data_IF_939811526674
#
_entry.id   IF_939811526674
#
_cell.length_a   1.000
_cell.length_b   1.000
_cell.length_c   1.000
_cell.angle_alpha   90.00
_cell.angle_beta   90.00
_cell.angle_gamma   90.00
#
_symmetry.space_group_name_H-M   'P 1'
#
loop_
_entity.id
_entity.type
_entity.pdbx_description
1 polymer ?
#
# COMPACT_ATOMS: atom_id res chain seq x y z
N UNK A 1 -0.80 -29.03 0.53
CA UNK A 1 -0.27 -28.89 2.18
C UNK A 1 0.04 -27.91 2.96
N UNK A 2 -1.09 -27.83 3.78
CA UNK A 2 -1.73 -26.94 4.64
C UNK A 2 -0.64 -26.49 5.76
N UNK A 3 0.66 -25.75 5.95
CA UNK A 3 0.81 -25.60 7.07
C UNK A 3 0.70 -24.24 8.05
N UNK A 4 -0.49 -24.84 8.67
CA UNK A 4 -0.22 -23.60 10.08
C UNK A 4 0.82 -23.41 10.73
N UNK A 5 1.83 -23.06 9.98
CA UNK A 5 3.10 -22.31 10.41
C UNK A 5 2.76 -20.84 11.51
N UNK A 6 2.62 -20.76 12.86
CA UNK A 6 2.28 -19.66 12.87
C UNK A 6 4.03 -18.77 12.95
N UNK A 7 3.29 -17.72 12.10
CA UNK A 7 4.45 -17.06 11.88
C UNK A 7 4.99 -15.95 13.07
N UNK A 8 6.58 -15.46 12.90
CA UNK A 8 6.54 -14.66 14.39
C UNK A 8 6.18 -13.00 14.00
N UNK A 9 5.72 -12.84 14.83
CA UNK A 9 5.21 -10.87 15.04
C UNK A 9 6.03 -10.46 14.63
N UNK A 10 5.82 -9.46 13.33
CA UNK A 10 6.23 -8.23 12.96
C UNK A 10 6.00 -6.99 13.57
N UNK A 11 6.77 -6.04 13.98
CA UNK A 11 6.70 -4.95 14.56
C UNK A 11 7.44 -3.80 13.43
N UNK A 12 6.59 -3.28 12.56
CA UNK A 12 7.10 -2.90 11.38
C UNK A 12 7.58 -1.22 11.76
N UNK A 13 8.71 -0.19 12.36
CA UNK A 13 8.65 1.14 12.47
C UNK A 13 9.07 2.12 11.66
N UNK A 14 8.23 2.96 10.67
CA UNK A 14 8.04 3.96 9.29
C UNK A 14 8.68 4.86 10.09
N UNK A 15 9.22 5.95 9.53
CA UNK A 15 9.54 7.36 9.61
C UNK A 15 11.01 7.66 9.13
N UNK A 16 11.02 9.09 9.34
CA UNK A 16 12.53 9.55 8.40
C UNK A 16 13.45 9.70 9.33
N UNK A 17 14.57 9.86 9.10
CA UNK A 17 16.12 10.06 9.23
C UNK A 17 15.50 11.14 10.78
N UNK A 18 16.46 10.85 12.45
CA UNK A 18 16.37 11.39 13.49
C UNK A 18 14.75 11.46 13.74
N UNK A 19 13.53 10.55 13.30
CA UNK A 19 12.20 10.47 13.75
C UNK A 19 11.96 9.45 15.10
N UNK A 20 13.77 9.39 15.73
CA UNK A 20 13.39 8.27 17.23
C UNK A 20 13.27 6.72 17.01
N UNK A 21 12.95 6.08 15.86
CA UNK A 21 12.77 4.80 15.15
C UNK A 21 13.87 3.98 15.78
N UNK A 22 15.10 4.40 16.06
CA UNK A 22 15.92 3.31 16.71
C UNK A 22 16.07 3.15 18.16
N UNK A 23 15.55 4.03 18.44
CA UNK A 23 15.50 4.56 20.12
C UNK A 23 14.30 3.82 20.63
N UNK A 24 12.90 3.85 19.77
CA UNK A 24 11.50 3.20 20.35
C UNK A 24 12.01 1.18 19.83
N UNK A 25 12.36 1.50 19.07
CA UNK A 25 12.63 -0.25 18.53
C UNK A 25 13.63 -0.60 19.84
N UNK A 26 14.41 -0.64 20.39
CA UNK A 26 15.28 -0.23 21.88
C UNK A 26 13.98 -0.91 22.62
N UNK A 27 13.81 0.31 23.02
CA UNK A 27 12.60 0.56 24.04
C UNK A 27 11.13 -0.73 24.10
N UNK A 28 10.79 -0.87 23.04
CA UNK A 28 10.18 -1.68 22.54
C UNK A 28 10.90 -3.51 22.89
N UNK A 29 11.69 -3.40 22.63
CA UNK A 29 12.94 -4.60 22.61
C UNK A 29 12.74 -5.25 24.04
N UNK A 30 12.96 -3.91 24.59
CA UNK A 30 13.00 -4.64 27.02
C UNK A 30 11.49 -4.64 27.16
N UNK A 31 10.42 -4.38 26.06
CA UNK A 31 9.07 -4.30 26.91
C UNK A 31 8.31 -4.77 26.12
N UNK A 32 8.10 -5.67 25.18
CA UNK A 32 7.41 -6.55 24.44
C UNK A 32 7.57 -7.64 25.55
N UNK A 33 6.36 -9.15 24.97
CA UNK A 33 6.35 -10.17 26.18
C UNK A 33 7.16 -10.80 24.76
N UNK A 34 7.88 -11.89 24.99
CA UNK A 34 8.75 -12.72 24.29
C UNK A 34 10.13 -12.43 23.48
N UNK A 35 11.04 -13.35 22.87
CA UNK A 35 11.91 -13.05 22.46
C UNK A 35 11.61 -12.07 21.01
N UNK A 36 11.74 -10.61 20.86
CA UNK A 36 12.10 -10.04 20.06
C UNK A 36 13.42 -9.12 19.33
N UNK A 37 13.47 -9.62 17.80
CA UNK A 37 14.98 -9.24 17.33
C UNK A 37 14.67 -8.10 16.53
N UNK A 38 15.76 -7.33 16.95
CA UNK A 38 15.47 -5.78 16.22
C UNK A 38 16.40 -6.09 15.01
N UNK A 39 15.72 -5.55 13.51
CA UNK A 39 16.68 -5.47 12.68
C UNK A 39 16.54 -4.39 12.08
N UNK A 40 17.30 -3.71 11.28
CA UNK A 40 17.06 -1.92 10.84
C UNK A 40 17.87 -1.80 8.92
N UNK A 41 16.63 -1.23 8.09
CA UNK A 41 17.67 -1.45 7.13
C UNK A 41 18.70 -0.45 6.81
N UNK A 42 19.43 0.20 7.76
CA UNK A 42 20.44 0.66 7.92
C UNK A 42 21.47 -0.02 7.95
N UNK A 43 21.73 -0.88 9.21
CA UNK A 43 22.17 -2.18 9.79
C UNK A 43 22.81 -2.95 8.78
N UNK A 44 21.52 -3.61 7.86
CA UNK A 44 21.57 -4.78 6.74
C UNK A 44 22.26 -3.89 5.61
N UNK A 45 22.06 -2.68 5.25
CA UNK A 45 22.69 -2.09 4.22
C UNK A 45 24.66 -1.79 4.82
N UNK A 46 24.84 -1.83 5.97
CA UNK A 46 26.12 -1.76 6.42
C UNK A 46 26.69 -3.10 6.09
N UNK A 47 25.91 -4.22 6.58
CA UNK A 47 26.65 -5.43 6.57
C UNK A 47 26.87 -6.07 5.22
N UNK A 48 25.67 -5.51 4.41
CA UNK A 48 25.84 -5.75 2.48
C UNK A 48 26.77 -5.26 2.30
N UNK A 49 27.33 -4.37 2.57
CA UNK A 49 28.29 -3.25 1.64
C UNK A 49 29.41 -3.38 2.71
N UNK A 50 29.79 -3.67 3.63
CA UNK A 50 31.12 -4.28 4.21
C UNK A 50 31.50 -5.69 3.78
N UNK A 51 30.55 -6.46 3.29
CA UNK A 51 30.55 -7.75 2.67
C UNK A 51 30.99 -7.65 1.15
N UNK A 52 30.85 -6.50 0.60
CA UNK A 52 30.64 -6.02 -1.06
C UNK A 52 32.75 -5.74 -0.87
N UNK A 53 32.81 -4.43 0.15
CA UNK A 53 34.24 -4.13 0.10
C UNK A 53 34.80 -5.39 0.31
N UNK A 54 34.91 -6.47 1.30
CA UNK A 54 36.04 -7.73 1.65
C UNK A 54 35.70 -8.28 0.15
N UNK A 55 35.06 -8.95 -0.72
CA UNK A 55 34.67 -9.65 -1.81
C UNK A 55 35.50 -8.69 -3.16
N UNK A 56 34.96 -7.38 -3.37
CA UNK A 56 36.06 -6.57 -3.69
C UNK A 56 37.72 -6.39 -3.55
N UNK A 57 37.51 -6.58 -2.69
CA UNK A 57 39.24 -6.85 -1.69
C UNK A 57 39.63 -8.22 -2.63
N UNK A 58 39.07 -8.69 -2.78
CA UNK A 58 39.34 -10.36 -3.36
C UNK A 58 39.07 -10.73 -4.77
N UNK A 59 38.96 -9.44 -5.63
CA UNK A 59 38.04 -9.08 -7.00
C UNK A 59 37.10 -10.18 -7.37
N UNK A 60 36.31 -10.24 -6.42
CA UNK A 60 35.26 -11.09 -6.92
C UNK A 60 33.93 -9.76 -7.35
N UNK A 61 33.61 -10.06 -8.88
CA UNK A 61 32.17 -9.39 -8.76
C UNK A 61 31.46 -9.42 -7.80
N UNK A 62 31.16 -8.13 -8.51
CA UNK A 62 29.47 -8.58 -7.41
C UNK A 62 29.03 -7.21 -8.34
N UNK A 63 27.29 -7.66 -8.41
CA UNK A 63 26.38 -6.76 -9.54
C UNK A 63 25.53 -5.85 -8.59
N UNK A 64 25.76 -5.37 -7.00
CA UNK A 64 24.73 -5.12 -6.40
C UNK A 64 25.09 -3.29 -6.32
N UNK A 65 26.91 -3.19 -6.27
CA UNK A 65 27.69 -2.15 -6.16
C UNK A 65 28.25 -1.47 -7.48
N UNK A 66 28.15 -2.37 -8.38
CA UNK A 66 28.54 -1.84 -9.93
C UNK A 66 27.95 -0.69 -10.29
N UNK A 67 29.41 0.46 -10.62
CA UNK A 67 28.79 1.94 -10.76
C UNK A 67 27.59 2.68 -10.37
N UNK A 68 27.61 2.14 -8.54
CA UNK A 68 26.54 2.77 -7.96
C UNK A 68 26.82 3.36 -7.14
N UNK A 69 26.46 4.45 -6.68
CA UNK A 69 26.47 4.77 -5.16
C UNK A 69 25.54 4.11 -3.90
N UNK A 70 26.32 4.10 -2.59
CA UNK A 70 25.59 3.16 -1.46
C UNK A 70 24.22 3.63 -1.43
N UNK A 71 24.08 5.18 -1.73
CA UNK A 71 22.15 4.99 -1.78
C UNK A 71 21.88 4.58 -3.10
N UNK A 72 22.08 4.70 -3.97
CA UNK A 72 21.62 3.76 -4.84
C UNK A 72 21.91 2.49 -5.30
N UNK A 73 22.14 1.72 -4.56
CA UNK A 73 22.47 0.04 -3.63
C UNK A 73 21.22 -0.05 -3.21
N UNK A 74 20.55 0.99 -2.29
CA UNK A 74 19.30 0.42 -1.42
C UNK A 74 18.47 0.16 -2.46
N UNK A 75 18.14 0.48 -3.55
CA UNK A 75 17.10 -0.03 -4.14
C UNK A 75 16.94 -1.78 -4.47
N UNK A 76 18.23 -2.01 -4.13
CA UNK A 76 18.87 -3.39 -4.47
C UNK A 76 18.53 -4.16 -2.88
N UNK A 77 19.00 -3.44 -1.84
CA UNK A 77 19.15 -3.68 -0.45
C UNK A 77 17.82 -3.88 -0.23
N UNK A 78 16.90 -2.94 -0.48
CA UNK A 78 15.63 -3.26 0.27
C UNK A 78 14.73 -4.35 0.25
N UNK A 79 14.96 -5.42 -1.29
CA UNK A 79 14.21 -6.28 -1.79
C UNK A 79 14.65 -7.36 -0.92
N UNK A 80 15.33 -7.53 -0.74
CA UNK A 80 16.80 -8.70 -0.26
C UNK A 80 16.90 -8.15 1.65
N UNK A 81 16.69 -6.91 2.18
CA UNK A 81 15.90 -6.93 3.45
C UNK A 81 14.62 -7.44 3.72
N UNK A 82 13.64 -7.59 2.91
CA UNK A 82 12.57 -7.77 3.12
C UNK A 82 12.63 -9.54 2.87
N UNK A 83 13.43 -9.72 2.29
CA UNK A 83 13.22 -11.28 2.03
C UNK A 83 14.03 -11.85 3.12
N UNK A 84 15.18 -11.55 3.99
CA UNK A 84 15.74 -11.43 5.18
C UNK A 84 14.80 -11.80 6.16
N UNK A 85 13.62 -10.42 6.47
CA UNK A 85 12.94 -10.61 7.22
C UNK A 85 11.67 -11.52 6.88
N UNK A 86 11.39 -11.65 6.29
CA UNK A 86 10.21 -13.09 5.24
C UNK A 86 11.00 -14.16 6.15
N UNK A 87 11.88 -14.53 6.15
CA UNK A 87 12.28 -16.17 6.22
C UNK A 87 12.36 -16.17 7.45
N UNK A 88 13.03 -15.23 8.49
CA UNK A 88 13.17 -14.90 9.80
C UNK A 88 11.31 -15.38 11.06
N UNK A 89 10.52 -14.20 10.36
CA UNK A 89 9.58 -14.25 10.58
C UNK A 89 8.86 -15.81 10.18
N UNK A 90 9.13 -16.27 9.16
CA UNK A 90 8.39 -17.78 8.83
C UNK A 90 8.95 -18.96 9.26
N UNK A 91 10.33 -18.73 10.07
CA UNK A 91 10.92 -19.12 11.31
C UNK A 91 10.43 -18.88 12.55
N UNK A 92 9.26 -18.49 12.88
CA UNK A 92 8.65 -18.22 14.29
C UNK A 92 9.34 -16.98 14.86
N UNK A 93 10.52 -16.59 14.56
CA UNK A 93 10.91 -14.98 14.86
C UNK A 93 9.95 -13.94 14.99
N UNK A 94 9.87 -13.37 16.21
CA UNK A 94 9.11 -12.22 16.58
C UNK A 94 10.51 -10.94 16.25
N UNK A 95 10.14 -10.01 15.26
CA UNK A 95 11.15 -9.17 14.90
C UNK A 95 10.30 -7.82 15.07
N UNK A 96 11.29 -6.63 15.22
CA UNK A 96 10.84 -5.31 15.59
C UNK A 96 11.79 -4.52 14.23
N UNK A 97 11.54 -4.27 13.11
CA UNK A 97 11.73 -3.68 11.84
C UNK A 97 12.10 -2.44 12.04
N UNK A 98 13.19 -1.67 11.94
CA UNK A 98 13.29 -0.45 11.56
C UNK A 98 13.37 -0.19 10.20
N UNK A 99 13.05 0.53 9.63
CA UNK A 99 12.50 0.76 8.15
C UNK A 99 11.91 1.87 7.63
N UNK A 100 12.30 2.47 6.40
CA UNK A 100 12.11 3.84 6.18
C UNK A 100 11.71 3.47 4.50
N UNK A 101 10.42 3.76 4.19
CA UNK A 101 10.27 3.57 2.58
C UNK A 101 10.18 4.50 1.83
N UNK A 102 11.49 4.72 1.29
CA UNK A 102 11.88 5.41 1.04
C UNK A 102 11.27 5.63 -0.78
N UNK A 103 11.24 4.76 -1.66
CA UNK A 103 10.75 4.33 -2.96
C UNK A 103 9.14 3.98 -2.68
N UNK A 104 8.47 4.32 -3.63
CA UNK A 104 6.50 3.35 -3.87
C UNK A 104 7.18 2.02 -3.68
N UNK A 105 8.03 1.66 -4.35
CA UNK A 105 7.90 0.26 -5.17
C UNK A 105 8.98 -0.78 -4.09
N UNK A 106 9.33 0.06 -2.68
CA UNK A 106 9.75 -0.95 -1.63
C UNK A 106 8.22 -0.98 -0.63
N UNK A 107 7.44 -0.14 -0.70
CA UNK A 107 6.36 -0.48 0.06
C UNK A 107 5.23 -1.55 -0.92
N UNK A 108 5.49 -1.59 -1.99
CA UNK A 108 4.78 -2.31 -2.50
C UNK A 108 5.05 -3.94 -2.52
N UNK A 109 6.35 -4.08 -2.62
CA UNK A 109 7.17 -5.35 -2.41
C UNK A 109 6.78 -5.61 -0.76
N UNK A 110 6.78 -4.78 0.04
CA UNK A 110 6.28 -5.17 1.57
C UNK A 110 5.33 -5.66 1.54
N UNK A 111 4.50 -4.76 1.01
CA UNK A 111 2.93 -4.97 1.42
C UNK A 111 2.38 -6.57 0.51
N UNK A 112 3.04 -7.17 -0.52
CA UNK A 112 3.23 -8.15 -1.66
C UNK A 112 3.31 -9.47 -0.55
N UNK A 113 4.97 -9.33 -0.03
CA UNK A 113 5.77 -10.42 0.42
C UNK A 113 4.43 -10.60 2.00
N UNK A 114 4.53 -9.38 2.94
CA UNK A 114 3.92 -9.80 4.05
C UNK A 114 2.01 -10.03 4.31
N UNK A 115 1.73 -10.31 3.23
CA UNK A 115 -0.11 -9.97 2.91
C UNK A 115 -0.62 -10.77 4.41
N UNK A 116 0.18 -11.65 4.26
CA UNK A 116 -0.09 -13.18 4.93
C UNK A 116 0.05 -13.42 6.73
N UNK A 117 1.59 -11.87 7.20
CA UNK A 117 2.08 -11.97 7.67
C UNK A 117 1.62 -11.39 9.22
N UNK A 118 1.71 -11.41 10.41
CA UNK A 118 1.37 -11.35 11.43
C UNK A 118 2.10 -9.68 11.59
N UNK A 119 1.54 -8.68 10.66
CA UNK A 119 2.19 -7.18 10.88
C UNK A 119 1.72 -6.17 11.78
N UNK A 120 2.29 -5.15 12.27
CA UNK A 120 1.79 -4.12 13.15
C UNK A 120 2.41 -2.95 12.13
N UNK A 121 2.22 -2.32 11.90
CA UNK A 121 2.59 -0.87 10.69
C UNK A 121 2.47 0.38 11.85
N UNK A 122 3.72 0.44 12.46
CA UNK A 122 3.72 1.81 13.27
C UNK A 122 4.22 2.97 12.56
N UNK A 123 3.80 3.96 12.50
CA UNK A 123 3.82 5.56 11.84
C UNK A 123 4.65 6.53 12.76
N UNK A 124 6.18 6.88 12.71
CA UNK A 124 6.63 7.84 14.02
C UNK A 124 6.49 8.98 12.70
N UNK A 125 6.04 10.04 13.07
CA UNK A 125 5.83 11.01 12.79
C UNK A 125 6.48 12.37 13.16
N UNK A 126 7.21 13.15 12.74
CA UNK A 126 8.11 14.47 13.63
C UNK A 126 8.17 15.94 12.96
N UNK A 127 7.79 17.16 13.51
CA UNK A 127 7.87 18.07 12.61
C UNK A 127 9.31 17.92 11.82
N UNK A 128 9.62 19.08 10.75
CA UNK A 128 10.84 18.84 9.70
C UNK A 128 11.30 19.90 10.48
N UNK A 129 11.25 20.78 10.89
CA UNK A 129 12.14 21.80 11.90
C UNK A 129 12.74 20.93 13.12
N UNK A 130 12.03 20.37 13.70
CA UNK A 130 12.57 19.55 14.80
C UNK A 130 13.32 18.15 14.58
N UNK A 131 13.36 17.48 13.13
CA UNK A 131 13.70 16.83 12.70
C UNK A 131 15.12 17.19 11.83
N UNK A 132 14.98 18.72 11.85
CA UNK A 132 16.49 19.11 11.44
C UNK A 132 17.44 19.51 12.88
N UNK A 133 16.83 19.94 13.46
CA UNK A 133 17.48 20.41 14.76
C UNK A 133 18.18 19.00 15.52
N UNK A 134 17.40 17.74 15.51
CA UNK A 134 17.65 16.37 15.75
C UNK A 134 18.96 15.93 15.45
N UNK A 135 18.80 16.31 13.52
CA UNK A 135 20.04 15.78 12.76
C UNK A 135 21.32 16.50 12.75
N UNK A 136 21.43 18.17 13.14
CA UNK A 136 22.41 18.89 13.74
C UNK A 136 22.72 18.25 15.01
N UNK A 137 22.19 17.96 15.76
CA UNK A 137 22.44 17.42 17.23
C UNK A 137 23.30 16.34 17.06
N UNK A 138 22.43 15.36 16.27
CA UNK A 138 23.26 13.89 16.45
C UNK A 138 24.76 13.95 15.74
N UNK A 139 25.38 14.80 14.82
CA UNK A 139 26.68 15.31 14.11
C UNK A 139 26.81 14.22 13.16
N UNK A 140 26.17 12.53 13.42
CA UNK A 140 26.47 11.29 12.71
C UNK A 140 25.98 11.08 11.54
N UNK A 141 24.91 12.29 11.23
CA UNK A 141 24.50 12.23 9.57
C UNK A 141 24.85 13.15 8.99
N UNK A 142 24.10 13.10 7.44
CA UNK A 142 24.72 14.15 6.57
C UNK A 142 23.30 14.88 6.72
N UNK A 143 23.41 16.27 7.37
CA UNK A 143 22.23 17.55 7.11
C UNK A 143 21.69 17.56 5.74
N UNK A 144 20.64 17.47 6.28
CA UNK A 144 19.55 17.32 4.58
C UNK A 144 19.14 15.86 4.58
N UNK A 145 19.41 14.87 4.95
CA UNK A 145 18.88 13.87 5.06
C UNK A 145 16.80 13.51 5.71
N UNK A 146 16.56 14.04 6.21
CA UNK A 146 15.50 14.08 6.89
C UNK A 146 14.44 15.30 5.91
N UNK A 147 15.25 16.29 5.65
CA UNK A 147 14.38 17.03 4.67
C UNK A 147 14.06 15.86 2.99
N UNK A 148 15.12 15.39 2.58
CA UNK A 148 14.95 14.84 2.04
C UNK A 148 13.85 13.11 1.86
N UNK A 149 13.19 12.77 2.90
CA UNK A 149 12.42 11.89 3.70
C UNK A 149 11.30 12.23 3.65
N UNK A 150 11.04 13.65 4.35
CA UNK A 150 9.88 14.15 4.84
C UNK A 150 8.60 14.08 4.44
N UNK A 151 8.55 14.38 2.76
CA UNK A 151 7.32 14.27 2.26
C UNK A 151 7.45 12.96 1.03
N UNK A 152 8.31 11.90 1.76
CA UNK A 152 8.25 10.67 0.91
C UNK A 152 8.01 9.54 1.93
N UNK A 153 8.53 9.45 3.10
CA UNK A 153 8.36 8.77 3.94
C UNK A 153 6.51 8.02 4.51
N UNK A 154 5.57 9.00 4.28
CA UNK A 154 4.57 8.81 4.71
C UNK A 154 3.33 8.57 3.41
N UNK A 155 4.09 8.96 2.21
CA UNK A 155 3.03 8.95 1.25
C UNK A 155 2.63 7.73 0.81
N UNK A 156 1.83 7.50 1.21
CA UNK A 156 0.10 6.62 0.74
C UNK A 156 0.50 5.43 1.53
N UNK A 157 0.95 5.58 2.99
CA UNK A 157 1.26 4.87 3.61
C UNK A 157 -0.24 4.12 4.84
N UNK A 158 -0.44 3.35 5.23
CA UNK A 158 -1.68 2.76 6.37
C UNK A 158 -0.55 2.24 7.83
N UNK A 159 -1.30 2.62 8.62
CA UNK A 159 -0.40 2.19 9.88
C UNK A 159 -1.70 1.76 10.68
N UNK A 160 -1.41 0.83 11.41
CA UNK A 160 -1.98 0.54 12.61
C UNK A 160 -2.20 1.72 13.75
N UNK A 161 -1.05 2.24 14.18
CA UNK A 161 -0.57 2.94 14.93
C UNK A 161 0.14 4.18 14.56
N UNK A 162 -0.27 5.00 14.93
CA UNK A 162 0.46 6.53 14.44
C UNK A 162 1.05 7.28 15.41
N UNK A 163 1.86 8.26 15.78
CA UNK A 163 2.82 8.86 17.06
C UNK A 163 3.46 9.74 16.56
N UNK A 164 3.16 10.95 16.83
CA UNK A 164 4.41 12.09 16.72
C UNK A 164 5.19 12.43 17.89
N UNK A 165 6.41 11.48 17.25
CA UNK A 165 7.68 12.07 18.34
C UNK A 165 8.12 13.29 19.17
N UNK A 166 7.55 14.32 18.80
CA UNK A 166 7.74 15.73 18.94
C UNK A 166 6.80 15.77 20.37
N UNK A 167 6.01 15.11 20.73
CA UNK A 167 5.20 15.31 21.88
C UNK A 167 5.55 14.33 22.82
N UNK A 168 5.82 12.85 22.71
CA UNK A 168 5.99 12.05 24.02
C UNK A 168 7.38 11.93 23.71
N UNK A 169 7.94 11.18 25.01
CA UNK A 169 9.18 10.46 25.03
C UNK A 169 8.98 9.17 23.98
N UNK A 170 10.33 8.76 23.98
CA UNK A 170 10.46 7.36 23.20
C UNK A 170 9.59 6.23 24.47
N UNK A 171 10.34 6.34 25.84
CA UNK A 171 8.88 5.43 26.70
C UNK A 171 7.64 5.83 26.33
N UNK A 172 7.35 6.57 26.33
CA UNK A 172 6.14 6.69 26.55
C UNK A 172 5.35 5.93 25.16
N UNK A 173 5.97 6.53 24.04
CA UNK A 173 5.68 5.82 22.95
C UNK A 173 5.47 4.55 23.06
N UNK A 174 6.68 3.41 23.65
CA UNK A 174 6.79 2.44 23.78
C UNK A 174 5.77 2.20 24.79
N UNK A 175 4.93 2.86 25.87
CA UNK A 175 3.97 2.05 26.52
C UNK A 175 2.69 1.94 26.02
N UNK A 176 2.69 2.40 24.59
CA UNK A 176 1.73 3.05 23.84
C UNK A 176 1.09 1.87 22.89
N UNK A 177 2.62 1.72 22.38
CA UNK A 177 2.79 0.78 21.19
C UNK A 177 2.59 -1.25 21.61
N UNK A 178 3.41 -1.06 22.92
CA UNK A 178 3.23 -2.27 23.83
C UNK A 178 1.39 -2.71 23.90
N UNK A 179 1.04 -1.55 24.46
CA UNK A 179 -0.47 -1.92 25.10
C UNK A 179 -1.18 -1.81 24.35
N UNK A 180 -0.79 -1.39 22.67
CA UNK A 180 -1.52 -1.40 21.46
C UNK A 180 -1.68 -3.17 21.19
N UNK A 181 -0.03 -3.60 21.25
CA UNK A 181 0.20 -4.79 20.57
C UNK A 181 -0.81 -6.02 21.48
N UNK A 182 -0.79 -5.49 22.64
CA UNK A 182 -1.31 -7.01 23.53
C UNK A 182 -2.94 -6.79 23.08
N UNK A 183 -3.25 -5.45 23.35
CA UNK A 183 -4.89 -5.45 23.19
C UNK A 183 -5.01 -5.73 21.71
N UNK A 184 -4.54 -5.88 20.50
CA UNK A 184 -4.33 -6.48 19.38
C UNK A 184 -4.24 -7.94 19.42
N UNK A 185 -3.56 -8.48 20.37
CA UNK A 185 -2.55 -9.87 20.79
C UNK A 185 -4.27 -10.40 21.08
N UNK A 186 -5.17 -9.81 21.76
CA UNK A 186 -6.36 -10.36 22.80
C UNK A 186 -7.55 -10.56 21.83
N UNK A 187 -7.70 -9.78 20.75
CA UNK A 187 -8.80 -9.13 19.80
C UNK A 187 -8.37 -9.87 18.87
N UNK A 188 -7.19 -10.92 18.50
CA UNK A 188 -6.25 -11.33 17.12
C UNK A 188 -7.21 -12.93 16.76
N UNK A 189 -8.17 -12.93 16.85
CA UNK A 189 -9.23 -13.85 15.71
C UNK A 189 -8.56 -13.05 14.48
N UNK A 190 -7.61 -13.26 13.39
CA UNK A 190 -7.68 -13.17 11.81
C UNK A 190 -8.94 -12.29 11.68
N UNK A 191 -9.35 -11.22 11.15
CA UNK A 191 -10.20 -10.49 10.51
C UNK A 191 -11.28 -11.49 10.08
N UNK A 192 -12.41 -11.92 10.63
CA UNK A 192 -13.12 -12.53 10.29
C UNK A 192 -13.63 -12.41 8.53
N UNK A 193 -13.98 -12.82 7.63
CA UNK A 193 -14.51 -12.39 6.49
C UNK A 193 -15.41 -11.51 6.51
N UNK A 194 -15.79 -11.31 7.21
CA UNK A 194 -17.21 -10.39 7.51
C UNK A 194 -16.90 -8.58 7.98
N UNK A 195 -15.68 -8.99 9.03
CA UNK A 195 -14.87 -7.33 8.92
C UNK A 195 -14.28 -6.95 7.95
N UNK A 196 -13.59 -7.85 6.77
CA UNK A 196 -12.64 -7.23 5.54
C UNK A 196 -14.22 -6.67 4.64
N UNK A 197 -15.41 -7.55 4.40
CA UNK A 197 -16.18 -7.28 3.75
C UNK A 197 -17.01 -5.87 4.53
N UNK A 198 -16.78 -5.46 5.30
CA UNK A 198 -17.50 -4.66 6.01
C UNK A 198 -16.42 -3.41 5.83
N UNK A 199 -15.41 -3.34 5.42
CA UNK A 199 -14.21 -2.48 5.54
C UNK A 199 -14.52 -2.00 3.64
N UNK A 200 -14.41 -3.16 2.81
CA UNK A 200 -14.92 -3.21 1.35
C UNK A 200 -16.38 -2.16 1.22
N UNK A 201 -17.37 -2.90 1.72
CA UNK A 201 -18.71 -2.23 2.01
C UNK A 201 -18.36 -0.74 2.03
N UNK A 202 -17.68 -0.61 3.65
CA UNK A 202 -17.28 1.00 3.82
C UNK A 202 -16.50 1.79 3.02
N UNK A 203 -15.38 1.57 2.34
CA UNK A 203 -14.77 1.44 1.01
C UNK A 203 -15.57 2.25 -0.35
N UNK A 204 -16.47 1.11 -0.63
CA UNK A 204 -16.76 0.72 -2.11
C UNK A 204 -18.31 0.97 -2.47
N UNK A 205 -18.71 0.79 -1.17
CA UNK A 205 -20.37 0.24 -1.15
C UNK A 205 -21.14 1.49 -1.80
N UNK A 206 -20.79 3.06 -1.27
CA UNK A 206 -21.40 3.58 -2.08
C UNK A 206 -21.03 4.50 -3.65
N UNK A 207 -19.78 3.96 -4.02
CA UNK A 207 -19.45 3.83 -4.93
C UNK A 207 -20.20 2.97 -6.55
N UNK A 208 -20.68 1.73 -5.73
CA UNK A 208 -20.91 0.47 -6.25
C UNK A 208 -22.80 1.45 -6.36
N UNK A 209 -22.89 2.07 -5.65
CA UNK A 209 -24.91 2.39 -5.64
C UNK A 209 -24.35 3.35 -6.95
N UNK A 210 -24.07 4.02 -6.57
CA UNK A 210 -24.13 5.65 -7.70
C UNK A 210 -23.72 5.31 -8.91
N UNK A 211 -22.03 4.29 -8.99
CA UNK A 211 -21.83 3.84 -10.06
C UNK A 211 -22.89 3.15 -10.67
N UNK A 212 -23.79 2.33 -10.62
CA UNK A 212 -24.99 0.95 -10.74
C UNK A 212 -26.24 2.25 -11.24
N UNK A 213 -26.45 3.32 -10.78
CA UNK A 213 -27.73 4.28 -10.92
C UNK A 213 -27.11 4.75 -12.23
N UNK A 214 -25.74 5.73 -12.15
CA UNK A 214 -25.29 5.85 -13.67
C UNK A 214 -25.26 5.07 -14.73
N UNK A 215 -25.13 4.26 -14.52
CA UNK A 215 -25.19 2.99 -15.70
C UNK A 215 -26.79 2.83 -16.30
N UNK A 216 -27.64 3.19 -15.37
CA UNK A 216 -28.61 2.51 -16.00
C UNK A 216 -29.35 4.01 -16.21
N UNK A 217 -28.75 5.36 -15.65
CA UNK A 217 -29.19 6.17 -16.91
C UNK A 217 -28.40 6.35 -18.11
N UNK A 218 -27.13 6.12 -17.81
CA UNK A 218 -26.67 6.03 -19.25
C UNK A 218 -26.99 5.34 -19.83
N UNK A 219 -27.44 3.95 -19.91
CA UNK A 219 -28.14 3.12 -20.91
C UNK A 219 -29.34 2.98 -21.16
N UNK A 220 -30.26 3.41 -20.23
CA UNK A 220 -31.50 4.54 -20.89
C UNK A 220 -31.38 5.66 -21.74
N UNK A 221 -30.88 6.74 -21.27
CA UNK A 221 -30.22 7.69 -22.57
C UNK A 221 -30.01 7.14 -23.63
N UNK A 222 -28.88 6.58 -23.73
CA UNK A 222 -28.47 5.84 -25.10
C UNK A 222 -29.64 5.35 -25.74
N UNK A 223 -30.34 4.84 -25.08
CA UNK A 223 -31.61 3.85 -25.76
C UNK A 223 -32.65 4.73 -26.06
N UNK A 224 -32.73 5.86 -26.08
CA UNK A 224 -33.75 6.59 -26.05
C UNK A 224 -33.05 7.66 -27.29
N UNK A 225 -31.93 8.00 -27.26
CA UNK A 225 -31.13 8.61 -28.51
C UNK A 225 -31.08 7.90 -29.65
N UNK A 226 -30.50 6.60 -29.42
CA UNK A 226 -30.02 5.72 -30.40
C UNK A 226 -30.75 4.45 -31.22
N UNK A 227 -32.04 4.15 -30.29
CA UNK A 227 -32.72 2.59 -30.39
C UNK A 227 -31.59 1.48 -30.61
N UNK A 228 -30.47 1.82 -29.99
CA UNK A 228 -29.60 0.79 -30.57
C UNK A 228 -29.19 0.03 -29.25
N UNK A 229 -29.76 -0.31 -28.69
CA UNK A 229 -28.98 -1.87 -27.94
C UNK A 229 -27.74 -1.68 -27.47
N UNK A 230 -26.63 -1.82 -28.34
CA UNK A 230 -25.11 -1.52 -28.30
C UNK A 230 -24.79 -0.42 -27.58
N UNK A 231 -25.38 0.75 -28.78
CA UNK A 231 -24.95 2.08 -28.27
C UNK A 231 -25.66 2.51 -26.68
N UNK A 232 -26.76 1.64 -26.26
CA UNK A 232 -26.89 1.87 -25.09
C UNK A 232 -25.87 1.38 -24.24
N UNK A 233 -25.91 -0.03 -24.36
CA UNK A 233 -24.69 -0.65 -23.28
C UNK A 233 -23.05 -0.11 -23.05
N UNK A 234 -22.91 0.88 -24.20
CA UNK A 234 -21.52 1.27 -23.86
C UNK A 234 -21.54 2.90 -23.45
N UNK A 235 -23.22 3.45 -23.91
CA UNK A 235 -23.78 4.16 -22.62
C UNK A 235 -23.83 4.25 -21.31
N UNK A 236 -24.04 2.83 -21.07
CA UNK A 236 -24.11 2.32 -19.42
C UNK A 236 -22.91 2.43 -18.47
N UNK A 237 -21.68 1.51 -19.55
CA UNK A 237 -20.81 1.39 -19.43
C UNK A 237 -19.95 2.80 -18.83
N UNK A 238 -20.03 3.62 -19.99
CA UNK A 238 -19.35 4.80 -19.74
C UNK A 238 -19.98 5.83 -18.17
N UNK A 239 -21.55 5.79 -18.38
CA UNK A 239 -21.91 6.26 -17.11
C UNK A 239 -21.47 5.67 -15.72
N UNK A 240 -21.61 4.29 -15.79
CA UNK A 240 -20.87 3.88 -14.39
C UNK A 240 -19.68 4.17 -13.81
N UNK A 241 -18.54 4.28 -14.87
CA UNK A 241 -17.12 4.70 -14.69
C UNK A 241 -17.34 5.74 -14.21
N UNK A 242 -18.19 6.94 -14.90
CA UNK A 242 -18.01 8.24 -14.34
C UNK A 242 -18.69 8.35 -12.76
N UNK A 243 -19.60 7.61 -12.58
CA UNK A 243 -20.67 7.60 -11.14
C UNK A 243 -19.65 7.06 -10.37
N UNK A 244 -19.32 5.69 -10.51
CA UNK A 244 -17.78 5.10 -9.80
C UNK A 244 -16.71 5.68 -9.49
N UNK A 245 -15.70 6.51 -10.33
CA UNK A 245 -14.53 7.11 -10.14
C UNK A 245 -15.04 8.65 -9.98
N UNK A 246 -15.92 9.08 -10.12
CA UNK A 246 -16.67 10.69 -9.77
C UNK A 246 -16.43 10.40 -8.36
N UNK A 247 -17.09 9.07 -7.93
CA UNK A 247 -17.31 9.23 -5.77
C UNK A 247 -16.10 8.97 -5.20
N UNK A 248 -15.20 7.90 -5.81
CA UNK A 248 -13.99 7.65 -5.74
C UNK A 248 -13.08 8.99 -5.62
N UNK A 249 -13.05 9.65 -6.45
CA UNK A 249 -11.87 10.90 -6.85
C UNK A 249 -12.44 11.89 -5.60
N UNK A 250 -13.77 11.84 -5.59
CA UNK A 250 -14.32 12.74 -5.04
C UNK A 250 -13.78 12.82 -3.38
N UNK A 251 -14.46 11.67 -2.77
CA UNK A 251 -14.35 11.35 -1.46
C UNK A 251 -12.71 11.78 -1.14
N UNK A 252 -11.68 11.38 -1.84
CA UNK A 252 -10.29 11.23 -1.82
C UNK A 252 -9.88 12.25 -1.83
N UNK A 253 -10.27 13.34 -2.69
CA UNK A 253 -9.63 14.80 -3.17
C UNK A 253 -10.30 15.65 -1.72
N UNK A 254 -11.50 15.05 -1.07
CA UNK A 254 -12.74 15.69 0.12
C UNK A 254 -11.70 15.70 1.41
N UNK A 255 -10.83 14.49 1.96
CA UNK A 255 -10.13 13.98 2.86
C UNK A 255 -8.74 14.21 2.69
N UNK A 256 -8.25 14.72 1.50
CA UNK A 256 -6.80 15.52 1.37
C UNK A 256 -7.51 17.18 1.60
N UNK A 257 -8.24 17.26 0.96
CA UNK A 257 -8.69 18.61 1.61
C UNK A 257 -8.95 18.42 3.31
N UNK A 258 -9.38 17.94 3.53
CA UNK A 258 -10.04 18.13 5.42
C UNK A 258 -8.07 17.91 5.97
N UNK A 259 -6.97 16.98 5.22
CA UNK A 259 -5.89 16.88 5.56
C UNK A 259 -4.87 17.81 5.56
N UNK A 260 -4.83 18.72 4.46
CA UNK A 260 -4.69 20.11 4.28
C UNK A 260 -4.46 21.09 5.27
N UNK A 261 -5.80 21.19 5.32
CA UNK A 261 -6.64 21.63 6.16
C UNK A 261 -6.07 21.38 7.57
N UNK A 262 -5.75 20.55 8.08
CA UNK A 262 -5.17 20.17 9.56
C UNK A 262 -3.59 20.67 9.68
N UNK A 263 -2.78 20.77 7.98
CA UNK A 263 -1.71 20.79 7.88
C UNK A 263 -1.53 22.04 7.60
N UNK A 264 -2.50 23.23 7.68
CA UNK A 264 -2.29 24.44 7.38
C UNK A 264 -1.28 24.64 5.84
N UNK A 265 -1.80 23.73 4.75
CA UNK A 265 -1.10 23.88 3.27
C UNK A 265 -2.42 23.91 2.61
N UNK A 266 -2.08 25.22 1.46
CA UNK A 266 -3.06 25.57 0.85
C UNK A 266 -3.22 23.84 -0.30
N UNK A 267 -4.95 23.40 -0.13
CA UNK A 267 -4.94 22.75 -1.47
C UNK A 267 -6.07 23.48 -2.68
N UNK A 268 -5.53 23.33 -3.75
CA UNK A 268 -6.25 23.82 -4.85
C UNK A 268 -6.33 22.78 -5.99
N UNK A 269 -6.59 23.23 -7.20
CA UNK A 269 -7.10 22.75 -8.41
C UNK A 269 -5.62 21.76 -8.88
N UNK A 270 -4.31 22.10 -8.44
CA UNK A 270 -3.28 21.30 -9.00
C UNK A 270 -3.37 19.86 -7.93
N UNK A 271 -3.57 20.28 -6.44
CA UNK A 271 -3.90 19.48 -5.73
C UNK A 271 -4.37 18.13 -5.99
N UNK A 272 -5.77 18.76 -6.12
CA UNK A 272 -7.16 17.33 -7.01
C UNK A 272 -6.56 16.68 -7.91
N UNK A 273 -5.88 17.80 -9.44
CA UNK A 273 -5.60 17.12 -9.98
C UNK A 273 -4.41 16.49 -10.48
N UNK A 274 -3.90 15.98 -8.71
CA UNK A 274 -2.33 15.24 -8.63
C UNK A 274 -3.41 13.89 -8.51
N UNK A 275 -4.44 14.04 -7.09
CA UNK A 275 -4.82 12.86 -6.36
C UNK A 275 -5.55 12.07 -7.80
N UNK A 276 -6.12 12.71 -8.95
CA UNK A 276 -7.14 12.36 -10.12
C UNK A 276 -6.27 11.21 -10.65
N UNK A 277 -5.11 12.05 -10.92
CA UNK A 277 -4.03 11.22 -12.08
C UNK A 277 -3.28 9.82 -11.23
N UNK A 278 -3.15 9.86 -10.08
CA UNK A 278 -2.74 8.58 -9.11
C UNK A 278 -3.46 7.82 -9.13
N UNK A 279 -5.14 8.08 -8.68
CA UNK A 279 -6.07 7.16 -9.06
C UNK A 279 -5.81 6.67 -10.55
N UNK A 280 -5.94 7.64 -11.75
CA UNK A 280 -6.15 6.90 -12.90
C UNK A 280 -4.97 5.87 -13.29
N UNK A 281 -3.58 6.51 -12.69
CA UNK A 281 -2.61 5.29 -12.78
C UNK A 281 -2.74 4.54 -12.50
N UNK A 282 -3.14 3.99 -11.49
CA UNK A 282 -3.53 2.36 -10.43
C UNK A 282 -4.37 1.62 -11.18
N UNK A 283 -5.31 2.16 -11.47
CA UNK A 283 -6.46 1.66 -12.43
C UNK A 283 -6.02 1.06 -13.70
N UNK A 284 -5.86 1.72 -14.37
CA UNK A 284 -5.02 1.90 -16.15
C UNK A 284 -5.08 0.91 -16.72
N UNK A 285 -4.35 -0.06 -17.95
CA UNK A 285 -4.72 -0.84 -18.81
C UNK A 285 -5.47 -1.57 -18.51
N UNK A 286 -5.96 -2.43 -17.32
CA UNK A 286 -6.61 -3.29 -16.90
C UNK A 286 -8.26 -2.83 -16.91
N UNK A 287 -8.55 -1.30 -16.54
CA UNK A 287 -9.83 -0.77 -16.72
C UNK A 287 -10.39 -0.12 -18.18
N UNK A 288 -9.43 -0.33 -18.87
CA UNK A 288 -9.74 0.28 -20.61
C UNK A 288 -10.16 -1.04 -20.80
N UNK A 289 -9.44 -2.38 -20.72
CA UNK A 289 -10.17 -3.18 -21.60
C UNK A 289 -11.55 -3.77 -20.87
N UNK A 290 -11.88 -3.69 -19.34
CA UNK A 290 -13.41 -3.66 -18.79
C UNK A 290 -14.21 -2.46 -19.84
N UNK A 291 -14.05 -1.36 -19.41
CA UNK A 291 -15.02 -0.39 -20.00
C UNK A 291 -15.61 -0.57 -21.40
N UNK A 292 -14.10 -1.14 -22.34
CA UNK A 292 -14.59 -1.31 -23.88
C UNK A 292 -14.94 -2.14 -24.20
N UNK A 293 -14.75 -3.46 -23.74
CA UNK A 293 -14.91 -4.73 -24.20
C UNK A 293 -15.99 -5.24 -23.25
N UNK A 294 -15.33 -5.57 -21.91
CA UNK A 294 -16.24 -6.67 -20.95
C UNK A 294 -17.38 -6.45 -20.80
N UNK A 295 -17.58 -5.07 -19.93
CA UNK A 295 -18.82 -4.44 -19.17
C UNK A 295 -19.89 -3.72 -20.65
N UNK A 296 -19.54 -3.39 -21.90
CA UNK A 296 -20.39 -2.94 -22.68
C UNK A 296 -21.01 -4.46 -23.58
N UNK A 297 -20.51 -5.48 -23.42
CA UNK A 297 -20.49 -6.77 -23.86
C UNK A 297 -21.40 -7.81 -22.99
N UNK A 298 -21.15 -7.54 -22.04
CA UNK A 298 -21.59 -7.79 -20.77
C UNK A 298 -23.65 -7.63 -20.43
N UNK A 299 -23.39 -6.55 -20.35
CA UNK A 299 -24.46 -5.34 -20.57
C UNK A 299 -25.84 -5.69 -21.38
N UNK A 300 -25.16 -5.47 -22.87
CA UNK A 300 -25.28 -5.96 -24.17
C UNK A 300 -26.13 -6.74 -23.93
N UNK A 301 -25.59 -7.87 -23.92
CA UNK A 301 -25.78 -9.39 -24.33
C UNK A 301 -26.36 -10.24 -23.53
N UNK A 302 -26.58 -9.47 -21.66
CA UNK A 302 -27.81 -9.75 -21.15
C UNK A 302 -29.18 -8.95 -21.07
N UNK A 303 -28.77 -7.62 -21.77
CA UNK A 303 -29.68 -7.18 -21.92
C UNK A 303 -30.91 -7.19 -22.93
N UNK A 304 -30.23 -8.60 -24.09
CA UNK A 304 -30.94 -9.34 -25.09
C UNK A 304 -31.82 -10.44 -24.61
N UNK A 305 -30.75 -11.06 -23.67
CA UNK A 305 -31.39 -12.48 -23.33
C UNK A 305 -32.61 -12.54 -21.67
N UNK A 306 -32.14 -11.77 -20.89
CA UNK A 306 -32.86 -11.56 -19.85
C UNK A 306 -33.80 -10.30 -19.70
N UNK A 307 -33.77 -9.27 -20.78
CA UNK A 307 -34.53 -8.34 -20.63
C UNK A 307 -33.69 -7.27 -20.11
N UNK A 308 -34.21 -5.86 -20.83
CA UNK A 308 -33.54 -4.60 -20.20
C UNK A 308 -33.25 -4.10 -19.03
N UNK A 309 -34.18 -4.32 -17.74
CA UNK A 309 -33.77 -4.03 -16.63
C UNK A 309 -33.34 -5.31 -15.70
N UNK A 310 -32.92 -6.10 -15.76
CA UNK A 310 -32.75 -7.01 -14.99
C UNK A 310 -30.77 -7.66 -15.64
N UNK A 311 -31.34 -7.59 -17.18
CA UNK A 311 -30.00 -7.91 -17.78
C UNK A 311 -28.94 -6.74 -17.76
N UNK A 312 -29.21 -5.79 -17.83
CA UNK A 312 -28.01 -4.86 -17.29
C UNK A 312 -27.18 -5.01 -16.19
N UNK A 313 -27.91 -4.93 -15.06
CA UNK A 313 -27.82 -6.11 -13.86
C UNK A 313 -26.57 -7.15 -13.85
N UNK A 314 -27.22 -7.88 -14.28
CA UNK A 314 -26.55 -9.31 -14.50
C UNK A 314 -25.29 -9.02 -14.94
N UNK A 315 -25.25 -8.64 -16.56
CA UNK A 315 -24.20 -8.12 -17.44
C UNK A 315 -23.10 -7.47 -16.49
N UNK A 316 -23.46 -6.34 -15.92
CA UNK A 316 -22.29 -5.42 -14.76
C UNK A 316 -21.78 -6.99 -14.23
N UNK A 317 -22.61 -7.24 -13.49
CA UNK A 317 -21.86 -8.31 -12.57
C UNK A 317 -21.00 -9.53 -13.15
N UNK A 318 -21.44 -9.87 -14.31
CA UNK A 318 -20.46 -11.11 -15.43
C UNK A 318 -19.58 -10.34 -15.66
N UNK A 319 -19.77 -9.37 -16.12
CA UNK A 319 -18.22 -8.44 -16.46
C UNK A 319 -17.17 -8.72 -15.33
N UNK A 320 -17.79 -8.21 -14.33
CA UNK A 320 -16.84 -7.69 -13.08
C UNK A 320 -15.98 -9.26 -12.66
N UNK A 321 -16.87 -10.47 -12.72
CA UNK A 321 -15.82 -11.51 -12.61
C UNK A 321 -15.65 -11.82 -13.53
N UNK A 322 -15.60 -11.76 -14.95
CA UNK A 322 -14.61 -11.53 -16.12
C UNK A 322 -13.88 -11.20 -15.89
N UNK A 323 -13.55 -10.53 -15.53
CA UNK A 323 -12.78 -9.17 -15.28
C UNK A 323 -11.71 -9.70 -14.13
N UNK A 324 -12.18 -10.17 -13.18
CA UNK A 324 -11.62 -11.28 -12.10
C UNK A 324 -10.76 -12.21 -12.61
N UNK A 325 -11.48 -12.71 -13.15
CA UNK A 325 -10.64 -14.23 -13.57
C UNK A 325 -9.43 -14.09 -14.27
N UNK A 326 -9.62 -12.63 -15.41
CA UNK A 326 -8.21 -12.65 -16.29
C UNK A 326 -7.16 -11.94 -15.41
N UNK A 327 -7.72 -10.90 -14.85
CA UNK A 327 -6.43 -9.99 -13.89
C UNK A 327 -5.94 -11.20 -12.66
N UNK A 328 -6.62 -12.43 -12.32
CA UNK A 328 -6.21 -13.28 -11.52
C UNK A 328 -5.26 -14.09 -12.13
N UNK A 329 -5.25 -14.54 -13.28
CA UNK A 329 -4.87 -15.56 -14.44
C UNK A 329 -3.53 -14.81 -14.59
N UNK A 330 -3.64 -13.56 -15.25
CA UNK A 330 -2.58 -12.66 -15.66
C UNK A 330 -1.74 -12.56 -14.54
N UNK A 331 -1.72 -12.25 -13.27
CA UNK A 331 -1.03 -12.30 -11.61
C UNK A 331 -0.44 -13.64 -11.55
N UNK A 332 -1.04 -14.55 -11.64
CA UNK A 332 -0.77 -15.83 -11.52
C UNK A 332 0.44 -16.28 -12.47
N UNK A 333 0.32 -15.85 -13.71
CA UNK A 333 0.95 -16.10 -15.27
C UNK A 333 2.35 -15.21 -14.90
N UNK A 334 2.51 -14.11 -14.51
CA UNK A 334 3.01 -13.00 -13.89
C UNK A 334 4.07 -13.53 -13.29
N UNK A 335 3.75 -14.22 -11.98
CA UNK A 335 4.56 -14.98 -10.30
C UNK A 335 5.18 -16.03 -10.78
N UNK A 336 4.71 -16.73 -11.85
CA UNK A 336 5.27 -18.05 -12.81
C UNK A 336 6.58 -17.82 -13.61
N UNK A 337 6.39 -16.26 -14.72
CA UNK A 337 7.70 -16.18 -15.49
C UNK A 337 8.68 -15.67 -14.21
N UNK A 338 8.30 -14.77 -12.95
CA UNK A 338 9.28 -14.61 -12.40
C UNK A 338 10.24 -15.67 -11.55
N UNK A 339 9.41 -17.15 -11.03
CA UNK A 339 9.81 -17.96 -10.51
C UNK A 339 10.87 -19.05 -11.48
N UNK A 340 10.35 -18.76 -13.11
CA UNK A 340 11.21 -19.68 -14.01
C UNK A 340 12.47 -18.77 -14.22
N UNK A 341 13.07 -17.62 -14.27
CA UNK A 341 14.12 -17.00 -14.85
C UNK A 341 14.63 -16.47 -13.16
N UNK A 342 14.70 -17.22 -11.74
CA UNK A 342 15.58 -16.83 -10.61
C UNK A 342 16.58 -18.10 -10.28
#
# INVERSE_FOLDING_TARGET
MTTNSNFGKIVFLNGTSSSGKSTLAKELEERLDGEYTRVSLDGFSKQVWEDHMFRRAKKKKDKIFEGRTQNQARDHIAPLFHDDVAKRALAGENLIVDHLFQEPEWFKDWTEKFADYDVTMVGLHCPLDVLKQMEIDRRDRMIGTAEYQFDKVHVNQQYDFEVDTSQLSSQDIAVLVSSYLKNKTSVNTKPTKRAKVKEWVKRYGLAEVIGTATAYAGFFLGQEITDNDIVAAYAGAMGENIGFYGTIITKEVIDDIKKAKSEERKYGVIGALKTAGKLLSEFGPAEILDSVILRPAGMGLCAKYLGREIGVFVGKIAADLGFYAVAISSYELRKRFTRNNS
#
